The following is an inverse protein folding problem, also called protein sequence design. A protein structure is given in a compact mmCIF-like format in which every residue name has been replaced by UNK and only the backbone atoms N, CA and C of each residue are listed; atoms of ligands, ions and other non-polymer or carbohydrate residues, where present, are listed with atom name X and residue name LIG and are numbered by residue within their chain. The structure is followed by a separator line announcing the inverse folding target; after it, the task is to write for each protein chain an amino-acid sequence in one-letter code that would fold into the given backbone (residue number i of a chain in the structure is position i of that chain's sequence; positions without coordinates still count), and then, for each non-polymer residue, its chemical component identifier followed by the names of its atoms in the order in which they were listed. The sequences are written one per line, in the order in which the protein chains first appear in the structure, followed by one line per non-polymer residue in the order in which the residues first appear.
data_IF_608947809286
#
_entry.id   IF_608947809286
#
_cell.length_a   1.000
_cell.length_b   1.000
_cell.length_c   1.000
_cell.angle_alpha   90.00
_cell.angle_beta   90.00
_cell.angle_gamma   90.00
#
_symmetry.space_group_name_H-M   'P 1'
#
loop_
_entity.id
_entity.type
_entity.pdbx_description
1 polymer ?
#
# COMPACT_ATOMS: atom_id res chain seq x y z
N UNK A 1 23.21 44.11 -12.94
CA UNK A 1 22.54 43.40 -13.60
C UNK A 1 21.04 42.84 -13.29
N UNK A 2 19.96 43.52 -14.12
CA UNK A 2 18.85 43.37 -13.56
C UNK A 2 18.44 42.05 -13.28
N UNK A 3 18.56 40.88 -13.40
CA UNK A 3 18.24 39.60 -12.22
C UNK A 3 18.46 39.80 -10.83
N UNK A 4 19.93 39.94 -10.36
CA UNK A 4 20.79 39.95 -9.34
C UNK A 4 19.75 41.75 -9.29
N UNK A 5 19.83 42.68 -9.27
CA UNK A 5 19.04 43.71 -8.87
C UNK A 5 17.45 43.55 -8.43
N UNK A 6 16.96 42.96 -8.97
CA UNK A 6 15.61 42.28 -8.74
C UNK A 6 15.34 41.21 -7.50
N UNK A 7 16.07 40.35 -7.40
CA UNK A 7 16.53 39.58 -6.34
C UNK A 7 17.01 40.32 -4.66
N UNK A 8 17.61 41.15 -5.27
CA UNK A 8 18.01 42.35 -3.61
C UNK A 8 17.33 43.41 -3.26
N UNK A 9 16.11 43.66 -4.74
CA UNK A 9 15.38 44.63 -4.32
C UNK A 9 14.45 44.65 -2.96
N UNK A 10 13.73 43.67 -2.53
CA UNK A 10 13.12 43.42 -1.62
C UNK A 10 13.72 43.75 -0.22
N UNK A 11 15.26 43.32 0.06
CA UNK A 11 16.14 43.53 1.15
C UNK A 11 16.40 45.26 1.48
N UNK A 12 15.97 45.78 0.46
CA UNK A 12 16.89 46.78 0.78
C UNK A 12 15.30 47.96 0.30
N UNK A 13 14.27 47.92 0.49
CA UNK A 13 12.76 48.22 -0.33
C UNK A 13 13.17 49.08 -1.58
N UNK A 14 13.97 48.56 -2.60
CA UNK A 14 14.23 49.56 -3.59
C UNK A 14 13.29 48.42 -4.58
N UNK A 15 12.70 49.14 -5.64
CA UNK A 15 11.96 49.01 -6.53
C UNK A 15 12.65 48.90 -7.69
N UNK A 16 12.49 47.73 -8.42
CA UNK A 16 13.51 47.13 -10.02
C UNK A 16 12.20 47.15 -11.05
N UNK A 17 12.70 48.39 -12.20
CA UNK A 17 11.47 48.67 -13.31
C UNK A 17 12.43 47.29 -14.27
N UNK A 18 11.37 46.72 -14.45
CA UNK A 18 11.92 45.53 -16.08
C UNK A 18 11.39 46.44 -17.21
N UNK A 19 12.43 46.38 -18.37
CA UNK A 19 12.27 46.95 -19.47
C UNK A 19 11.38 46.47 -19.96
N UNK A 20 10.69 46.80 -20.99
CA UNK A 20 9.38 46.07 -21.61
C UNK A 20 9.40 45.73 -22.42
N UNK A 21 10.94 45.24 -23.63
CA UNK A 21 11.61 44.21 -24.49
C UNK A 21 11.99 43.18 -23.33
N UNK A 22 12.54 43.09 -22.05
CA UNK A 22 12.37 41.84 -21.49
C UNK A 22 11.18 41.50 -20.75
N UNK A 23 10.30 41.76 -20.64
CA UNK A 23 8.86 41.28 -21.14
C UNK A 23 8.14 40.14 -21.87
N UNK A 24 8.18 39.03 -21.10
CA UNK A 24 7.95 37.84 -22.45
C UNK A 24 6.25 37.57 -22.03
N UNK A 25 6.00 37.44 -23.23
CA UNK A 25 4.10 37.23 -23.36
C UNK A 25 4.05 35.92 -23.72
N UNK A 26 4.97 34.79 -24.05
CA UNK A 26 4.68 33.29 -24.09
C UNK A 26 5.71 33.01 -23.41
N UNK A 27 5.09 31.91 -22.52
CA UNK A 27 5.84 30.59 -21.54
C UNK A 27 5.81 29.79 -21.87
N UNK A 28 7.15 28.59 -21.61
CA UNK A 28 7.24 27.34 -21.85
C UNK A 28 5.83 26.49 -20.98
N UNK A 29 5.01 25.65 -22.13
CA UNK A 29 3.95 24.47 -21.71
C UNK A 29 3.85 24.11 -20.05
N UNK A 30 5.43 23.82 -19.79
CA UNK A 30 5.65 23.66 -18.58
C UNK A 30 5.99 24.52 -17.55
N UNK A 31 5.59 25.11 -17.49
CA UNK A 31 5.12 26.68 -16.72
C UNK A 31 3.37 26.44 -15.72
N UNK A 32 2.62 25.96 -16.87
CA UNK A 32 1.63 26.16 -16.15
C UNK A 32 0.84 27.99 -15.98
N UNK A 33 1.14 28.53 -17.15
CA UNK A 33 0.81 30.22 -16.42
C UNK A 33 -0.46 30.10 -17.31
N UNK A 34 -1.63 29.70 -16.34
CA UNK A 34 -3.07 30.38 -16.17
C UNK A 34 -3.36 31.71 -17.38
N UNK A 35 -4.29 31.49 -18.72
CA UNK A 35 -4.60 32.77 -19.21
C UNK A 35 -3.50 33.74 -20.08
N UNK A 36 -2.05 33.11 -20.27
CA UNK A 36 -0.91 33.51 -21.33
C UNK A 36 -0.79 32.55 -22.39
N UNK A 37 -0.11 32.83 -23.71
CA UNK A 37 0.31 32.54 -24.30
C UNK A 37 1.33 31.35 -24.04
N UNK A 38 1.48 30.16 -24.35
CA UNK A 38 2.02 29.02 -24.37
C UNK A 38 3.00 27.97 -25.57
N UNK A 39 4.45 28.21 -25.71
CA UNK A 39 4.95 27.20 -26.45
C UNK A 39 5.31 26.26 -25.84
N UNK A 40 5.53 25.00 -27.18
CA UNK A 40 6.13 23.75 -26.62
C UNK A 40 7.43 23.73 -26.91
N UNK A 41 8.19 23.38 -25.55
CA UNK A 41 9.37 23.74 -25.54
C UNK A 41 10.25 22.40 -25.91
N UNK A 42 11.41 22.53 -26.33
CA UNK A 42 12.34 21.44 -26.75
C UNK A 42 13.31 21.37 -25.56
N UNK A 43 13.49 21.85 -25.00
CA UNK A 43 14.31 21.75 -23.65
C UNK A 43 14.43 20.38 -23.07
N UNK A 44 14.90 20.21 -22.33
CA UNK A 44 15.21 19.15 -21.30
C UNK A 44 13.54 19.30 -20.08
N UNK A 45 13.53 20.33 -19.89
CA UNK A 45 12.61 20.56 -18.97
C UNK A 45 10.86 20.48 -19.57
N UNK A 46 10.79 20.64 -20.70
CA UNK A 46 10.02 20.37 -21.27
C UNK A 46 9.86 19.23 -22.02
N UNK A 47 10.85 18.24 -21.83
CA UNK A 47 10.74 16.79 -22.25
C UNK A 47 10.17 16.16 -21.37
N UNK A 48 10.91 16.75 -19.92
CA UNK A 48 10.76 15.88 -18.73
C UNK A 48 9.03 15.50 -18.61
N UNK A 49 8.37 17.57 -18.17
CA UNK A 49 7.38 17.58 -18.16
C UNK A 49 5.87 16.64 -19.60
N UNK A 50 6.70 16.69 -20.67
CA UNK A 50 5.82 15.87 -21.25
C UNK A 50 5.98 14.39 -21.17
N UNK A 51 6.66 13.96 -20.31
CA UNK A 51 7.11 12.37 -20.30
C UNK A 51 5.91 12.18 -19.17
N UNK A 52 6.10 12.81 -18.10
CA UNK A 52 5.23 12.77 -16.83
C UNK A 52 3.44 12.99 -17.10
N UNK A 53 3.63 13.53 -17.65
CA UNK A 53 1.66 14.02 -18.21
C UNK A 53 1.34 12.68 -19.16
N UNK A 54 2.08 12.43 -20.14
CA UNK A 54 1.56 11.10 -20.78
C UNK A 54 1.36 10.13 -20.21
N UNK A 55 3.26 9.23 -18.89
CA UNK A 55 2.67 8.56 -17.77
C UNK A 55 1.34 8.51 -17.10
N UNK A 56 1.28 9.94 -16.68
CA UNK A 56 -0.02 10.28 -15.64
C UNK A 56 -1.35 10.15 -16.62
N UNK A 57 -1.56 10.19 -17.89
CA UNK A 57 -2.49 9.56 -18.65
C UNK A 57 -2.72 8.71 -19.16
N UNK A 58 -1.69 7.31 -19.03
CA UNK A 58 -1.75 6.09 -19.38
C UNK A 58 -2.63 5.45 -17.90
N UNK A 59 -3.10 5.95 -16.87
CA UNK A 59 -3.14 5.43 -15.82
C UNK A 59 -1.95 4.25 -15.05
N UNK A 60 -2.51 3.92 -13.62
CA UNK A 60 -1.29 3.05 -13.41
C UNK A 60 -1.63 2.21 -13.63
N UNK A 61 -0.74 1.01 -14.04
CA UNK A 61 -1.03 -0.62 -14.54
C UNK A 61 -2.05 -1.05 -14.00
N UNK A 62 -3.17 -2.11 -14.23
CA UNK A 62 -3.89 -2.98 -13.27
C UNK A 62 -2.89 -3.01 -12.10
N UNK A 63 -3.45 -3.07 -10.99
CA UNK A 63 -3.07 -4.18 -10.36
C UNK A 63 -4.02 -5.10 -9.67
N UNK A 64 -2.99 -6.46 -9.88
CA UNK A 64 -3.60 -7.90 -9.76
C UNK A 64 -3.23 -8.15 -7.92
N UNK A 65 -4.65 -9.03 -7.53
CA UNK A 65 -4.81 -9.00 -6.08
C UNK A 65 -4.16 -10.70 -6.42
N UNK A 66 -2.91 -11.02 -6.29
CA UNK A 66 -2.90 -12.72 -5.60
C UNK A 66 -2.29 -13.42 -4.51
N UNK A 67 -2.79 -14.09 -4.47
CA UNK A 67 -2.22 -15.08 -2.82
C UNK A 67 -1.10 -15.47 -3.28
N UNK A 68 -0.48 -15.88 -2.11
CA UNK A 68 1.28 -16.31 -1.77
C UNK A 68 1.05 -18.05 -2.30
N UNK A 69 1.62 -18.22 -3.48
CA UNK A 69 1.52 -19.62 -3.59
C UNK A 69 2.10 -20.57 -2.75
N UNK A 70 2.63 -20.02 -1.88
CA UNK A 70 3.16 -21.43 -0.56
C UNK A 70 1.47 -21.17 0.45
N UNK A 71 0.77 -20.33 0.40
CA UNK A 71 -0.62 -20.64 1.24
C UNK A 71 -1.96 -21.28 0.48
N UNK A 72 -1.78 -21.40 -1.00
CA UNK A 72 -2.56 -21.97 -1.73
C UNK A 72 -2.99 -23.10 -1.67
N UNK A 73 -1.23 -24.05 -1.90
CA UNK A 73 -1.06 -25.18 -1.83
C UNK A 73 -1.45 -25.72 -0.51
N UNK A 74 -2.07 -25.58 0.26
CA UNK A 74 -2.13 -26.26 1.58
C UNK A 74 -3.60 -26.32 1.87
N UNK A 75 -3.93 -27.69 1.60
CA UNK A 75 -5.24 -28.06 1.96
C UNK A 75 -5.94 -27.59 3.29
N UNK A 76 -7.15 -26.45 3.51
CA UNK A 76 -7.79 -25.79 4.70
C UNK A 76 -8.90 -26.83 4.86
N UNK A 77 -9.79 -27.42 6.00
CA UNK A 77 -10.55 -27.99 6.11
C UNK A 77 -12.01 -27.50 6.15
N UNK A 78 -12.90 -27.59 5.81
CA UNK A 78 -13.84 -27.43 5.60
C UNK A 78 -14.39 -26.22 6.88
N UNK A 79 -14.41 -27.27 7.96
CA UNK A 79 -14.79 -26.67 9.29
C UNK A 79 -14.20 -25.30 9.78
N UNK A 80 -12.81 -25.27 9.59
CA UNK A 80 -11.99 -23.81 9.27
C UNK A 80 -12.76 -23.05 8.16
N UNK A 81 -12.82 -23.48 7.20
CA UNK A 81 -13.71 -22.41 5.95
C UNK A 81 -15.04 -22.00 6.54
N UNK A 82 -15.94 -22.84 7.17
CA UNK A 82 -17.32 -22.18 7.49
C UNK A 82 -17.00 -21.13 8.93
N UNK A 83 -16.24 -21.52 9.43
CA UNK A 83 -16.27 -20.96 10.82
C UNK A 83 -15.22 -19.55 10.73
N UNK A 84 -14.43 -19.57 9.41
CA UNK A 84 -13.68 -18.50 9.58
C UNK A 84 -14.69 -17.07 8.57
N UNK A 85 -15.22 -18.10 7.77
CA UNK A 85 -15.89 -17.30 6.87
C UNK A 85 -17.12 -16.27 7.46
N UNK A 86 -17.87 -17.15 8.31
CA UNK A 86 -18.60 -16.38 9.46
C UNK A 86 -18.17 -15.12 10.20
N UNK A 87 -17.16 -15.64 10.47
CA UNK A 87 -16.22 -14.56 11.62
C UNK A 87 -15.78 -13.20 10.80
N UNK A 88 -15.62 -13.38 9.40
CA UNK A 88 -14.85 -12.73 8.72
C UNK A 88 -16.56 -11.99 8.49
N UNK A 89 -17.54 -12.31 7.91
CA UNK A 89 -18.51 -11.52 7.43
C UNK A 89 -18.79 -10.07 8.90
N UNK A 90 -19.22 -11.37 10.30
CA UNK A 90 -18.86 -10.38 11.39
C UNK A 90 -18.20 -9.63 11.33
N UNK A 91 -17.09 -9.63 11.26
CA UNK A 91 -15.78 -8.06 10.99
C UNK A 91 -16.07 -7.52 10.39
N UNK A 92 -17.21 -7.48 9.39
CA UNK A 92 -17.16 -6.88 7.93
C UNK A 92 -18.03 -5.94 8.81
N UNK A 93 -19.50 -6.56 9.62
CA UNK A 93 -20.49 -5.66 9.81
C UNK A 93 -19.93 -4.64 11.29
N UNK A 94 -19.46 -5.36 11.90
CA UNK A 94 -18.92 -4.50 13.01
C UNK A 94 -17.95 -3.74 12.09
N UNK A 95 -16.90 -3.65 11.46
CA UNK A 95 -16.01 -2.53 10.78
C UNK A 95 -16.75 -1.36 10.12
N UNK A 96 -17.40 -2.40 9.56
CA UNK A 96 -18.40 -0.94 9.06
C UNK A 96 -19.35 0.03 9.41
N UNK A 97 -19.74 -0.96 10.70
CA UNK A 97 -20.35 0.47 11.84
C UNK A 97 -19.47 1.24 12.34
N UNK A 98 -18.09 0.65 12.88
CA UNK A 98 -17.08 1.32 13.60
C UNK A 98 -16.72 2.82 12.84
N UNK A 99 -16.50 2.49 11.40
CA UNK A 99 -16.45 3.72 10.09
C UNK A 99 -17.63 4.77 9.41
N UNK A 100 -18.47 4.18 9.99
CA UNK A 100 -19.76 4.81 9.21
C UNK A 100 -20.35 5.50 10.41
N UNK A 101 -19.83 5.63 11.65
CA UNK A 101 -20.32 6.87 12.80
C UNK A 101 -20.57 8.03 12.41
N UNK A 102 -21.20 8.97 12.76
CA UNK A 102 -21.21 10.40 12.02
C UNK A 102 -19.95 11.23 13.02
N UNK A 103 -19.14 10.51 14.02
CA UNK A 103 -17.92 11.20 15.40
C UNK A 103 -16.64 11.53 14.31
N UNK A 104 -15.86 12.32 14.98
CA UNK A 104 -14.67 12.95 14.45
C UNK A 104 -13.74 11.53 14.04
N UNK A 105 -12.95 11.90 13.05
CA UNK A 105 -11.67 10.88 11.90
C UNK A 105 -11.19 10.45 13.44
N UNK A 106 -11.12 11.21 14.37
CA UNK A 106 -10.13 10.00 15.48
C UNK A 106 -10.80 9.17 16.28
N UNK A 107 -11.80 9.16 16.52
CA UNK A 107 -13.15 8.43 16.94
C UNK A 107 -13.49 7.36 15.92
N UNK A 108 -13.23 7.48 15.12
CA UNK A 108 -13.70 6.07 14.09
C UNK A 108 -12.16 5.39 14.01
N UNK A 109 -10.80 6.34 13.67
CA UNK A 109 -9.84 5.56 13.59
C UNK A 109 -9.52 4.55 15.30
N UNK A 110 -10.46 4.55 16.48
CA UNK A 110 -10.12 4.45 17.94
C UNK A 110 -10.46 3.44 17.65
N UNK A 111 -12.35 3.01 17.75
CA UNK A 111 -13.20 1.99 17.09
C UNK A 111 -12.96 1.06 16.03
N UNK A 112 -12.04 1.78 15.18
CA UNK A 112 -11.93 0.16 14.24
C UNK A 112 -10.46 -0.27 14.33
N UNK A 113 -10.00 0.76 15.39
CA UNK A 113 -9.03 -0.21 16.31
C UNK A 113 -8.90 -1.10 17.77
N UNK A 114 -10.21 -1.00 18.11
CA UNK A 114 -10.93 -1.78 19.03
C UNK A 114 -11.18 -2.87 18.16
N UNK A 115 -12.27 -2.95 17.03
CA UNK A 115 -12.83 -3.99 16.46
C UNK A 115 -11.30 -4.73 16.23
N UNK A 116 -10.22 -4.15 15.83
CA UNK A 116 -9.27 -5.32 14.96
C UNK A 116 -9.07 -5.83 16.47
N UNK A 117 -8.34 -5.24 17.58
CA UNK A 117 -7.82 -5.37 18.99
C UNK A 117 -8.89 -6.99 19.18
N UNK A 118 -10.51 -6.66 19.28
CA UNK A 118 -11.42 -7.97 19.32
C UNK A 118 -11.10 -9.01 19.06
N UNK A 119 -10.93 -9.06 17.30
CA UNK A 119 -10.76 -10.21 16.70
C UNK A 119 -9.03 -10.60 16.87
N UNK A 120 -7.91 -9.87 17.35
CA UNK A 120 -7.16 -10.31 17.67
C UNK A 120 -6.72 -11.28 18.62
N UNK A 121 -7.23 -10.57 20.00
CA UNK A 121 -7.90 -11.36 20.98
C UNK A 121 -8.44 -12.97 20.71
N UNK A 122 -9.80 -13.06 20.35
CA UNK A 122 -10.35 -14.27 19.84
C UNK A 122 -9.82 -15.20 18.95
N UNK A 123 -8.82 -14.77 17.70
CA UNK A 123 -7.68 -15.35 17.21
C UNK A 123 -6.58 -16.25 18.32
N UNK A 124 -5.86 -15.29 19.02
CA UNK A 124 -5.03 -15.60 19.94
C UNK A 124 -5.19 -16.65 21.10
N UNK A 125 -6.74 -15.97 21.82
CA UNK A 125 -7.14 -16.02 23.29
C UNK A 125 -6.15 -15.15 23.64
N UNK A 126 -5.71 -14.01 23.35
CA UNK A 126 -4.54 -13.38 24.19
C UNK A 126 -4.54 -11.82 23.72
N UNK A 127 -3.93 -11.39 23.99
CA UNK A 127 -4.11 -9.64 23.48
C UNK A 127 -3.32 -9.40 22.76
N UNK A 128 -1.94 -10.65 22.18
CA UNK A 128 -1.20 -10.38 21.34
C UNK A 128 -0.33 -12.26 20.99
N UNK A 129 0.45 -12.04 20.12
CA UNK A 129 0.53 -13.21 19.68
C UNK A 129 1.91 -14.39 20.63
N UNK A 130 2.37 -12.99 21.16
CA UNK A 130 3.45 -13.54 22.08
C UNK A 130 2.54 -14.22 23.76
N UNK A 131 1.32 -13.56 23.58
CA UNK A 131 0.97 -13.68 25.11
C UNK A 131 -0.10 -15.30 24.76
N UNK A 132 -0.10 -15.58 23.90
CA UNK A 132 -1.26 -16.89 23.30
C UNK A 132 -0.38 -17.95 23.99
N UNK A 133 -1.45 -18.67 24.77
CA UNK A 133 -1.53 -20.19 24.82
C UNK A 133 -1.78 -21.35 23.94
N UNK A 134 -2.34 -20.85 22.62
CA UNK A 134 -2.49 -21.85 21.66
C UNK A 134 -1.39 -22.61 20.97
N UNK A 135 -1.25 -23.17 20.67
CA UNK A 135 -0.38 -23.83 19.67
C UNK A 135 -0.40 -23.18 18.78
N UNK A 136 0.88 -23.60 17.79
CA UNK A 136 1.20 -23.14 16.19
C UNK A 136 -0.04 -23.85 15.21
N UNK A 137 -0.15 -25.41 15.97
CA UNK A 137 -0.62 -26.27 15.64
C UNK A 137 -2.06 -26.25 15.17
N UNK A 138 -2.63 -25.42 16.41
CA UNK A 138 -4.12 -25.20 15.92
C UNK A 138 -4.44 -23.57 15.06
N UNK A 139 -3.54 -22.35 15.44
CA UNK A 139 -3.25 -21.45 14.53
C UNK A 139 -2.75 -21.56 13.47
N UNK A 140 -2.15 -22.31 13.05
CA UNK A 140 -1.49 -22.55 11.61
C UNK A 140 -2.68 -22.78 10.03
N UNK A 141 -4.18 -23.67 10.17
CA UNK A 141 -4.75 -24.26 9.47
C UNK A 141 -5.92 -22.93 9.67
N UNK A 142 -6.10 -22.15 10.64
CA UNK A 142 -7.13 -20.88 11.28
C UNK A 142 -6.96 -19.54 9.95
N UNK A 143 -5.32 -19.86 10.14
CA UNK A 143 -4.71 -18.85 9.77
C UNK A 143 -4.69 -18.14 8.42
N UNK A 144 -4.33 -19.92 7.43
CA UNK A 144 -4.40 -20.04 6.16
C UNK A 144 -6.23 -19.78 5.51
N UNK A 145 -7.31 -20.82 6.16
CA UNK A 145 -8.42 -20.58 5.99
C UNK A 145 -8.63 -19.18 6.15
N UNK A 146 -8.68 -18.24 6.73
CA UNK A 146 -8.63 -16.97 7.30
C UNK A 146 -7.90 -15.98 5.93
N UNK A 147 -6.75 -16.19 5.99
CA UNK A 147 -6.15 -15.78 4.38
C UNK A 147 -6.86 -16.24 2.70
N UNK A 148 -7.03 -17.63 2.84
CA UNK A 148 -7.91 -17.30 1.43
C UNK A 148 -9.28 -17.09 1.78
N UNK A 149 -10.40 -16.83 2.32
CA UNK A 149 -11.44 -16.10 2.69
C UNK A 149 -10.92 -14.88 2.16
N UNK A 150 -10.44 -14.20 2.74
CA UNK A 150 -10.60 -12.51 2.84
C UNK A 150 -9.81 -12.14 1.78
N UNK A 151 -8.62 -13.16 1.02
CA UNK A 151 -7.97 -12.82 -0.76
C UNK A 151 -9.02 -13.09 -1.38
N UNK A 152 -9.66 -13.84 -1.05
CA UNK A 152 -10.98 -14.08 -2.40
C UNK A 152 -11.77 -13.61 -2.63
N UNK A 153 -12.31 -12.58 -0.85
CA UNK A 153 -13.08 -11.44 -0.87
C UNK A 153 -12.16 -10.53 -1.62
N UNK A 154 -11.23 -10.07 -1.81
CA UNK A 154 -10.19 -8.91 -1.58
C UNK A 154 -9.79 -8.87 -3.27
N UNK A 155 -9.84 -10.41 -3.87
CA UNK A 155 -9.89 -10.74 -5.46
C UNK A 155 -11.25 -10.44 -5.85
N UNK A 156 -12.47 -11.09 -5.49
CA UNK A 156 -14.13 -10.66 -6.05
C UNK A 156 -14.20 -9.46 -6.35
N UNK A 157 -13.82 -8.71 -4.87
CA UNK A 157 -14.02 -6.95 -5.18
C UNK A 157 -13.06 -6.07 -6.12
N UNK A 158 -11.75 -6.41 -5.95
CA UNK A 158 -10.72 -6.02 -6.49
C UNK A 158 -10.36 -4.48 -5.52
N UNK A 159 -9.96 -5.47 -3.96
CA UNK A 159 -10.08 -3.77 -3.49
C UNK A 159 -8.96 -4.75 -2.76
N UNK A 160 -7.49 -3.84 -2.36
CA UNK A 160 -6.54 -4.60 -1.60
C UNK A 160 -6.43 -4.11 -0.72
N UNK A 161 -7.00 -3.00 0.08
CA UNK A 161 -7.60 -2.40 0.99
C UNK A 161 -8.02 -3.93 1.94
N UNK A 162 -8.65 -4.66 1.63
CA UNK A 162 -9.84 -5.80 2.11
C UNK A 162 -8.86 -6.76 2.85
N UNK A 163 -7.74 -7.05 2.32
CA UNK A 163 -6.56 -7.52 2.47
C UNK A 163 -5.80 -7.54 3.97
N UNK A 164 -5.70 -6.17 4.58
CA UNK A 164 -5.01 -6.09 5.58
C UNK A 164 -5.95 -6.54 6.82
N UNK A 165 -7.30 -6.71 6.88
CA UNK A 165 -7.51 -7.39 8.39
C UNK A 165 -6.57 -8.82 8.72
N UNK A 166 -6.47 -9.92 7.56
CA UNK A 166 -5.95 -10.93 7.77
C UNK A 166 -4.22 -10.86 8.17
N UNK A 167 -3.85 -9.73 7.87
CA UNK A 167 -2.13 -9.24 8.07
C UNK A 167 -1.99 -8.68 9.27
N UNK A 168 -3.43 -7.85 9.49
CA UNK A 168 -3.42 -7.09 11.35
C UNK A 168 -4.05 -8.10 12.19
N UNK A 169 -4.73 -9.10 12.28
CA UNK A 169 -4.91 -10.63 13.08
C UNK A 169 -4.14 -11.51 13.01
N UNK A 170 -3.48 -12.21 11.82
CA UNK A 170 -2.96 -13.29 12.05
C UNK A 170 -1.73 -13.26 11.31
N UNK A 171 -1.29 -12.07 11.14
CA UNK A 171 -0.13 -11.73 10.58
C UNK A 171 1.12 -12.37 10.99
N UNK A 172 1.50 -12.38 12.46
CA UNK A 172 2.83 -13.04 13.09
C UNK A 172 2.22 -14.78 12.46
N UNK A 173 1.63 -15.08 12.61
CA UNK A 173 1.32 -16.95 11.97
C UNK A 173 1.38 -17.03 10.64
N UNK A 174 0.80 -15.87 9.74
CA UNK A 174 1.01 -16.29 8.13
C UNK A 174 3.04 -16.06 8.16
N UNK A 175 3.13 -14.90 8.88
CA UNK A 175 5.11 -14.85 8.70
C UNK A 175 5.76 -16.22 9.46
N UNK A 176 5.54 -16.90 9.71
CA UNK A 176 6.05 -18.29 10.73
C UNK A 176 5.50 -19.51 9.39
N UNK A 177 4.38 -19.35 9.10
CA UNK A 177 4.00 -20.00 8.16
C UNK A 177 4.87 -19.79 6.67
N UNK A 178 5.12 -19.09 6.39
CA UNK A 178 5.91 -18.62 5.13
C UNK A 178 7.64 -18.57 5.32
N UNK A 179 8.00 -17.95 6.55
CA UNK A 179 9.43 -18.95 6.67
C UNK A 179 9.92 -20.30 6.73
N UNK A 180 8.41 -21.26 7.44
CA UNK A 180 9.08 -22.54 7.40
C UNK A 180 9.22 -23.39 6.14
N UNK A 181 7.82 -22.30 5.36
CA UNK A 181 7.27 -23.14 3.54
C UNK A 181 8.95 -22.48 2.62
N UNK A 182 9.65 -21.19 3.24
CA UNK A 182 10.96 -20.72 2.29
C UNK A 182 11.73 -21.21 3.00
N UNK A 183 12.45 -21.86 3.94
CA UNK A 183 13.43 -22.75 4.66
C UNK A 183 13.28 -24.45 4.09
N UNK A 184 11.80 -25.04 3.74
CA UNK A 184 11.77 -26.29 3.18
C UNK A 184 12.33 -26.10 1.82
N UNK A 185 12.00 -24.73 0.87
CA UNK A 185 12.56 -24.71 -0.51
C UNK A 185 13.69 -24.52 -0.83
N UNK A 186 14.82 -23.98 0.47
CA UNK A 186 15.96 -23.20 0.11
C UNK A 186 16.83 -24.56 0.16
N UNK A 187 17.09 -25.46 -0.98
CA UNK A 187 18.50 -26.20 -0.64
C UNK A 187 19.50 -25.51 0.23
N UNK A 188 20.17 -25.94 0.82
CA UNK A 188 21.56 -25.45 1.31
C UNK A 188 23.06 -25.67 0.28
N UNK A 189 22.97 -24.61 -0.86
CA UNK A 189 23.74 -24.82 -1.94
C UNK A 189 24.74 -24.03 -1.23
N UNK A 190 26.41 -24.72 -1.38
CA UNK A 190 27.24 -23.59 -1.18
C UNK A 190 27.32 -22.70 -2.61
N UNK A 191 28.11 -21.44 -1.94
CA UNK A 191 27.90 -20.45 -3.18
C UNK A 191 28.94 -21.06 -4.23
N UNK A 192 29.66 -21.98 -4.00
CA UNK A 192 30.94 -22.52 -4.81
C UNK A 192 30.37 -23.28 -5.87
N UNK A 193 28.61 -24.10 -5.75
CA UNK A 193 28.36 -24.99 -6.43
C UNK A 193 27.47 -23.66 -7.73
N UNK A 194 26.95 -23.32 -6.93
CA UNK A 194 26.23 -21.75 -7.84
C UNK A 194 27.31 -21.21 -8.79
N UNK A 195 28.44 -21.10 -8.39
CA UNK A 195 29.30 -20.27 -9.43
C UNK A 195 29.84 -21.09 -10.32
N UNK A 196 29.71 -22.85 -10.28
CA UNK A 196 29.72 -23.97 -11.19
C UNK A 196 28.55 -24.05 -11.96
N UNK A 197 27.01 -23.59 -11.83
CA UNK A 197 26.00 -23.71 -12.80
C UNK A 197 25.77 -22.79 -13.75
N UNK A 198 26.31 -21.11 -13.25
CA UNK A 198 26.26 -20.04 -13.80
C UNK A 198 27.57 -19.36 -14.69
N UNK A 199 28.59 -20.59 -14.96
CA UNK A 199 29.87 -20.26 -15.42
C UNK A 199 29.62 -18.98 -16.51
#
# INVERSE_FOLDING_TARGET
DIYYDALDAPKNGATVNLPLDLKFDIFPHYMERKNKKEFKSTSILGLIYDTVIAQNAEGPPPFEIKKLPCFEDEPVSEFHKEKCGQWFEDYKKEMTQALNNKDESAAKKSAANEVIQRYKQMFYGAACFQESKRSMDELYPEALALYNIVYDHAIMWNKVGNCRFVWRVAGPVLCKIYQEKMQEKTFPCSFSFIKKLYG
#
